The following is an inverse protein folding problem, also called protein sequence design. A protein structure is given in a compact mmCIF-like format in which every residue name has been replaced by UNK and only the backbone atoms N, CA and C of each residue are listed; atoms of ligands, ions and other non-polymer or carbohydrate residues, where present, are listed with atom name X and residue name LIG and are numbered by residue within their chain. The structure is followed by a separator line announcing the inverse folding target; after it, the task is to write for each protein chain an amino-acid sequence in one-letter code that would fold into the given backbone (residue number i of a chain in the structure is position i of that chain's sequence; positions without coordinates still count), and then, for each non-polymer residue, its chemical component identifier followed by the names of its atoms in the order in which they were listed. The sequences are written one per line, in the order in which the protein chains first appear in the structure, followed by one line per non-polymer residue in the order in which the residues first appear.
data_IF_021798569778
#
_entry.id   IF_021798569778
#
_cell.length_a   1.000
_cell.length_b   1.000
_cell.length_c   1.000
_cell.angle_alpha   90.00
_cell.angle_beta   90.00
_cell.angle_gamma   90.00
#
_symmetry.space_group_name_H-M   'P 1'
#
loop_
_entity.id
_entity.type
_entity.pdbx_description
1 polymer ?
#
# COMPACT_ATOMS: atom_id res chain seq x y z
N UNK A 1 8.60 17.42 -1.67
CA UNK A 1 7.66 16.19 -0.98
C UNK A 1 6.76 15.63 -1.93
N UNK A 2 6.07 14.93 -1.53
CA UNK A 2 5.10 14.10 -2.33
C UNK A 2 3.87 14.99 -3.02
N UNK A 3 3.41 16.12 -2.10
CA UNK A 3 2.48 16.83 -2.53
C UNK A 3 3.24 18.09 -3.64
N UNK A 4 4.54 18.10 -3.80
CA UNK A 4 4.73 18.45 -4.96
C UNK A 4 4.80 18.13 -6.37
N UNK A 5 4.56 16.55 -6.42
CA UNK A 5 4.46 16.07 -7.26
C UNK A 5 2.88 15.86 -7.61
N UNK A 6 2.00 15.03 -6.80
CA UNK A 6 0.92 14.93 -6.51
C UNK A 6 0.01 15.60 -6.39
N UNK A 7 0.23 16.95 -5.86
CA UNK A 7 -0.72 18.00 -4.84
C UNK A 7 -1.03 17.79 -3.85
N UNK A 8 -1.09 19.13 -2.82
CA UNK A 8 -1.22 19.12 -1.57
C UNK A 8 -2.62 18.15 -0.85
N UNK A 9 -3.91 17.82 -2.25
CA UNK A 9 -5.03 16.86 -1.48
C UNK A 9 -4.72 15.61 -2.30
N UNK A 10 -3.76 15.22 -2.56
CA UNK A 10 -3.18 13.47 -2.72
C UNK A 10 -3.98 12.36 -2.02
N UNK A 11 -3.81 12.82 -1.00
CA UNK A 11 -4.48 11.84 0.14
C UNK A 11 -6.00 11.89 0.02
N UNK A 12 -6.32 12.66 -0.15
CA UNK A 12 -8.23 12.65 -0.47
C UNK A 12 -8.41 12.30 -1.76
N UNK A 13 -7.86 12.76 -2.94
CA UNK A 13 -7.93 12.21 -4.50
C UNK A 13 -7.73 11.01 -5.18
N UNK A 14 -6.27 10.32 -4.14
CA UNK A 14 -6.03 8.86 -4.31
C UNK A 14 -6.16 7.97 -3.33
N UNK A 15 -6.59 6.73 -4.31
CA UNK A 15 -6.29 5.33 -3.94
C UNK A 15 -4.57 5.30 -3.28
N UNK A 16 -4.77 5.14 -1.79
CA UNK A 16 -3.22 5.12 -1.52
C UNK A 16 -3.22 3.80 -0.64
N UNK A 17 -1.83 2.97 -1.56
CA UNK A 17 -1.86 1.15 -1.15
C UNK A 17 -0.57 1.34 -0.47
N UNK A 18 -1.05 0.55 0.91
CA UNK A 18 0.70 0.46 0.94
C UNK A 18 1.10 -1.11 1.56
N UNK A 19 1.68 -1.82 0.49
CA UNK A 19 2.00 -3.32 0.45
C UNK A 19 3.03 -3.04 1.57
N UNK A 20 3.17 -4.30 2.58
CA UNK A 20 4.24 -4.98 3.62
C UNK A 20 4.31 -3.99 4.68
N UNK A 21 3.07 -2.93 4.97
CA UNK A 21 3.08 -2.12 5.83
C UNK A 21 3.76 -2.27 7.23
N UNK A 22 3.51 -3.47 7.73
CA UNK A 22 4.12 -3.63 9.07
C UNK A 22 2.71 -3.15 9.90
N UNK A 23 3.88 -2.82 11.05
CA UNK A 23 2.72 -2.03 12.05
C UNK A 23 2.28 -0.77 11.89
N UNK A 24 2.46 -0.13 10.34
CA UNK A 24 2.11 1.52 9.92
C UNK A 24 2.40 2.36 9.67
N UNK A 25 3.50 2.12 10.11
CA UNK A 25 4.66 3.63 10.74
C UNK A 25 4.65 4.42 9.75
N UNK A 26 4.28 4.27 8.07
CA UNK A 26 4.52 4.95 7.31
C UNK A 26 3.01 6.03 6.90
N UNK A 27 2.23 5.56 7.97
CA UNK A 27 1.06 6.31 7.75
C UNK A 27 0.78 7.04 9.14
N UNK A 28 1.24 6.48 10.46
CA UNK A 28 0.70 7.05 11.14
C UNK A 28 1.03 8.56 11.18
N UNK A 29 0.26 9.18 12.24
CA UNK A 29 -0.24 10.49 12.31
C UNK A 29 -0.48 11.18 11.14
N UNK A 30 -1.04 10.66 9.64
CA UNK A 30 -1.42 11.01 8.44
C UNK A 30 -2.90 10.77 8.55
N UNK A 31 -3.62 11.88 7.96
CA UNK A 31 -5.23 11.64 7.85
C UNK A 31 -5.51 11.44 6.06
N UNK A 32 -6.08 10.31 6.07
CA UNK A 32 -5.88 10.31 4.85
C UNK A 32 -8.19 10.14 4.59
N UNK A 33 -8.60 10.41 3.61
CA UNK A 33 -10.24 10.33 3.29
C UNK A 33 -10.45 9.19 3.97
N UNK A 34 -11.55 8.71 4.06
CA UNK A 34 -12.51 7.23 4.71
C UNK A 34 -12.22 6.26 2.98
N UNK A 35 -11.78 5.43 3.28
CA UNK A 35 -11.79 4.17 2.25
C UNK A 35 -10.41 4.83 1.16
N UNK A 36 -9.97 5.39 1.12
CA UNK A 36 -8.97 5.89 0.61
C UNK A 36 -7.65 5.37 0.74
N UNK A 37 -7.34 4.63 2.24
CA UNK A 37 -6.29 4.20 2.84
C UNK A 37 -6.49 2.04 3.06
N UNK A 38 -5.48 1.67 2.37
CA UNK A 38 -5.25 0.35 2.48
C UNK A 38 -4.07 0.26 2.74
N UNK A 39 -3.69 -1.09 3.88
CA UNK A 39 -2.56 -1.05 4.75
C UNK A 39 -2.42 -2.98 4.52
N UNK A 40 -1.52 -3.61 4.37
CA UNK A 40 -1.72 -5.01 4.04
C UNK A 40 0.05 -5.57 4.64
N UNK A 41 -0.58 -6.41 5.30
CA UNK A 41 1.29 -7.01 5.61
C UNK A 41 0.77 -8.75 5.84
N UNK A 42 1.80 -9.52 5.89
CA UNK A 42 1.80 -11.06 5.98
C UNK A 42 1.07 -11.10 7.37
N UNK A 43 1.60 -10.59 8.11
CA UNK A 43 1.47 -10.99 9.51
C UNK A 43 0.34 -10.32 10.48
N UNK A 44 -0.60 -10.99 10.82
CA UNK A 44 -1.67 -10.56 12.08
C UNK A 44 -1.32 -9.65 12.81
N UNK A 45 -0.78 -10.12 13.60
CA UNK A 45 0.24 -9.64 14.49
C UNK A 45 0.18 -7.80 14.93
N UNK A 46 1.18 -7.43 13.12
CA UNK A 46 1.23 -6.16 12.71
C UNK A 46 0.09 -5.76 12.75
N UNK A 47 -1.05 -6.28 12.19
CA UNK A 47 -2.65 -5.37 12.07
C UNK A 47 -2.80 -4.74 13.28
N UNK A 48 -2.47 -5.89 14.55
CA UNK A 48 -3.51 -5.27 15.50
C UNK A 48 -2.99 -4.45 16.62
N UNK A 49 -1.62 -4.28 16.00
CA UNK A 49 -0.46 -3.27 16.43
C UNK A 49 -1.01 -1.69 15.64
N UNK A 50 -1.36 -2.04 14.48
CA UNK A 50 -1.83 -1.07 13.72
C UNK A 50 -2.95 0.14 13.78
N UNK A 51 -4.21 -1.36 14.17
CA UNK A 51 -5.30 -0.72 14.57
C UNK A 51 -5.68 -0.15 15.95
N UNK A 52 -4.39 -0.87 16.72
CA UNK A 52 -4.43 0.44 18.06
C UNK A 52 -4.20 2.13 17.55
N UNK A 53 -3.43 2.03 16.39
CA UNK A 53 -3.10 3.58 15.96
C UNK A 53 -3.75 3.94 15.28
N UNK A 54 -4.56 3.45 14.40
CA UNK A 54 -4.89 4.21 12.96
C UNK A 54 -6.70 3.74 12.87
N UNK A 55 -7.38 3.89 14.12
CA UNK A 55 -8.69 4.09 14.47
C UNK A 55 -9.22 4.81 13.35
N UNK A 56 -10.05 4.43 12.30
CA UNK A 56 -11.55 4.96 11.50
C UNK A 56 -11.10 5.10 10.48
N UNK A 57 -10.11 5.25 9.49
CA UNK A 57 -9.92 5.56 7.67
C UNK A 57 -8.70 4.26 7.16
N UNK A 58 -8.45 3.55 7.68
CA UNK A 58 -7.70 2.81 7.27
C UNK A 58 -8.39 1.20 7.30
N UNK A 59 -7.91 0.40 5.75
CA UNK A 59 -8.65 -0.55 5.98
C UNK A 59 -7.22 -1.73 6.18
N UNK A 60 -7.15 -2.20 7.06
CA UNK A 60 -6.20 -3.07 7.82
C UNK A 60 -6.61 -4.69 7.49
N UNK A 61 -5.70 -5.14 6.16
CA UNK A 61 -6.14 -6.93 6.08
C UNK A 61 -4.76 -7.53 6.04
N UNK A 62 -5.04 -8.81 6.30
CA UNK A 62 -3.98 -9.78 6.10
C UNK A 62 -4.54 -10.31 4.82
N UNK A 63 -2.73 -10.34 3.74
CA UNK A 63 -2.39 -10.83 2.49
C UNK A 63 -1.13 -11.16 2.24
N UNK A 64 -0.94 -12.50 1.84
CA UNK A 64 -0.47 -13.20 1.52
C UNK A 64 0.04 -13.05 0.02
N UNK A 65 1.05 -12.43 -1.11
CA UNK A 65 1.22 -12.06 -2.26
C UNK A 65 1.35 -13.35 -3.03
N UNK A 66 1.92 -14.07 -2.25
CA UNK A 66 2.37 -15.49 -2.58
C UNK A 66 1.11 -16.82 -2.91
N UNK A 67 0.15 -16.64 -2.10
CA UNK A 67 -0.97 -17.53 -1.81
C UNK A 67 -2.12 -16.89 -2.26
N UNK A 68 -2.04 -16.03 -1.71
CA UNK A 68 -3.67 -15.31 -1.90
C UNK A 68 -3.95 -14.68 -3.04
N UNK A 69 -4.86 -14.95 -3.69
CA UNK A 69 -5.93 -14.68 -4.74
C UNK A 69 -5.22 -15.04 -6.25
N UNK A 70 -4.13 -15.99 -6.36
CA UNK A 70 -3.50 -16.87 -7.25
C UNK A 70 -4.69 -17.49 -8.51
N UNK A 71 -5.83 -17.58 -7.81
CA UNK A 71 -6.96 -17.63 -8.68
C UNK A 71 -7.11 -16.66 -10.07
N UNK A 72 -6.80 -15.55 -9.25
CA UNK A 72 -6.96 -14.21 -10.39
C UNK A 72 -6.37 -14.37 -11.43
N UNK A 73 -4.78 -15.04 -11.42
CA UNK A 73 -3.99 -15.54 -12.66
C UNK A 73 -4.27 -16.62 -13.34
N UNK A 74 -5.13 -17.49 -13.40
CA UNK A 74 -5.83 -18.50 -14.04
C UNK A 74 -5.91 -18.29 -15.71
N UNK A 75 -5.34 -18.56 -16.47
CA UNK A 75 -5.99 -18.21 -17.72
C UNK A 75 -7.39 -18.18 -18.23
N UNK A 76 -8.08 -17.50 -18.51
CA UNK A 76 -9.10 -16.81 -19.04
C UNK A 76 -9.77 -15.90 -18.25
N UNK A 77 -9.34 -15.61 -16.62
CA UNK A 77 -10.04 -14.75 -15.46
C UNK A 77 -9.71 -13.47 -16.13
N UNK A 78 -11.08 -12.86 -16.71
CA UNK A 78 -11.13 -11.44 -16.64
C UNK A 78 -10.58 -10.65 -15.37
N UNK A 79 -10.81 -8.90 -16.05
CA UNK A 79 -11.23 -8.14 -14.65
C UNK A 79 -12.39 -7.93 -14.17
N UNK A 80 -13.68 -8.39 -14.93
CA UNK A 80 -15.00 -8.47 -14.64
C UNK A 80 -14.95 -9.87 -13.75
N UNK A 81 -14.69 -10.82 -13.68
CA UNK A 81 -14.08 -11.98 -13.18
C UNK A 81 -14.04 -11.85 -11.52
N UNK A 82 -12.23 -11.14 -11.45
CA UNK A 82 -11.89 -10.58 -10.56
C UNK A 82 -13.00 -9.48 -9.36
N UNK A 83 -13.46 -8.57 -10.41
CA UNK A 83 -14.66 -8.02 -9.53
C UNK A 83 -16.02 -8.42 -9.09
N UNK A 84 -16.44 -9.55 -10.17
CA UNK A 84 -17.50 -10.55 -9.46
C UNK A 84 -17.22 -11.27 -8.08
N UNK A 85 -15.85 -12.28 -7.95
CA UNK A 85 -15.06 -12.31 -7.11
C UNK A 85 -15.10 -11.43 -6.06
N UNK A 86 -14.73 -10.27 -5.72
CA UNK A 86 -14.30 -9.19 -4.65
C UNK A 86 -15.85 -8.94 -4.11
N UNK A 87 -17.10 -9.20 -5.03
CA UNK A 87 -18.42 -8.15 -4.33
C UNK A 87 -18.83 -9.97 -3.73
N UNK A 88 -18.42 -11.03 -4.31
CA UNK A 88 -19.19 -12.54 -3.70
C UNK A 88 -18.33 -12.67 -2.36
N UNK A 89 -17.48 -11.99 -2.39
CA UNK A 89 -16.58 -12.04 -0.83
C UNK A 89 -15.87 -13.14 -1.05
N UNK A 90 -15.22 -13.36 -2.59
CA UNK A 90 -14.14 -14.62 -2.53
C UNK A 90 -12.71 -14.78 -2.56
N UNK A 91 -12.83 -13.14 -2.66
CA UNK A 91 -11.29 -12.38 -2.06
C UNK A 91 -10.78 -12.13 -1.26
N UNK A 92 -9.67 -12.42 -0.53
CA UNK A 92 -8.74 -11.70 0.72
C UNK A 92 -8.42 -10.11 0.68
N UNK A 93 -8.16 -9.86 -1.04
CA UNK A 93 -8.48 -7.77 -0.93
C UNK A 93 -9.82 -7.67 -1.13
N UNK A 94 -9.95 -6.35 -0.15
CA UNK A 94 -11.03 -5.51 0.00
C UNK A 94 -11.78 -5.35 -1.43
N UNK A 95 -13.25 -5.43 -1.32
CA UNK A 95 -13.72 -5.02 -2.42
C UNK A 95 -13.60 -3.55 -2.53
N UNK A 96 -13.71 -2.94 -2.23
CA UNK A 96 -13.68 -1.01 -2.65
C UNK A 96 -12.21 -1.34 -3.46
N UNK A 97 -10.99 -1.77 -2.64
CA UNK A 97 -9.41 -1.62 -3.28
C UNK A 97 -9.91 -2.30 -4.84
N UNK A 98 -10.43 -3.33 -5.32
CA UNK A 98 -10.83 -3.61 -6.31
C UNK A 98 -11.72 -2.85 -7.26
N UNK A 99 -12.59 -2.45 -6.71
CA UNK A 99 -13.37 -1.85 -7.32
C UNK A 99 -13.02 -0.42 -7.76
N UNK A 100 -11.73 0.26 -7.19
CA UNK A 100 -10.90 1.35 -7.16
C UNK A 100 -10.25 0.89 -8.66
N UNK A 101 -9.47 -0.12 -8.77
CA UNK A 101 -8.20 -0.54 -9.36
C UNK A 101 -9.60 -0.76 -10.56
N UNK A 102 -10.49 -1.54 -10.93
CA UNK A 102 -11.20 -1.52 -11.99
C UNK A 102 -11.85 -0.27 -12.45
N UNK A 103 -12.20 0.68 -11.60
CA UNK A 103 -12.99 1.82 -12.08
C UNK A 103 -11.23 2.87 -12.42
N UNK A 104 -10.24 2.19 -12.42
CA UNK A 104 -8.52 3.11 -12.93
C UNK A 104 -8.87 4.46 -12.10
N UNK A 105 -9.26 4.71 -10.47
CA UNK A 105 -8.96 5.21 -9.36
C UNK A 105 -7.51 5.87 -9.91
N UNK A 106 -6.97 7.27 -9.99
CA UNK A 106 -5.33 7.33 -9.76
C UNK A 106 -5.28 6.55 -8.37
N UNK A 107 -4.00 5.94 -7.98
CA UNK A 107 -3.66 5.45 -7.38
C UNK A 107 -1.97 5.81 -6.70
N UNK A 108 -1.35 5.43 -5.22
CA UNK A 108 -0.19 5.81 -5.14
C UNK A 108 0.41 4.54 -4.10
N UNK A 109 1.28 3.68 -4.92
CA UNK A 109 1.69 2.80 -3.99
C UNK A 109 2.60 3.53 -3.02
N UNK A 110 2.70 3.42 -2.29
CA UNK A 110 3.15 4.39 -0.40
C UNK A 110 4.05 2.94 0.11
N UNK A 111 5.12 2.44 -0.49
CA UNK A 111 5.73 1.43 0.26
C UNK A 111 7.21 2.21 1.22
N UNK A 112 7.57 1.91 1.82
CA UNK A 112 8.96 2.01 2.13
C UNK A 112 9.72 0.56 1.99
N UNK A 113 10.61 0.98 0.45
CA UNK A 113 11.81 0.18 0.04
C UNK A 113 12.80 -0.40 0.82
N UNK A 114 12.85 -1.48 1.09
CA UNK A 114 13.98 -2.06 1.52
C UNK A 114 15.01 -1.32 1.76
N UNK A 115 15.36 -0.02 2.37
CA UNK A 115 16.36 0.69 2.62
C UNK A 115 16.93 -0.25 4.50
N UNK A 116 18.27 -0.35 4.12
CA UNK A 116 18.61 -1.30 5.32
C UNK A 116 18.45 -0.67 6.76
N UNK A 117 18.26 -1.70 7.81
CA UNK A 117 17.59 -1.22 8.88
C UNK A 117 18.39 0.56 9.39
N UNK A 118 17.57 1.39 9.81
CA UNK A 118 17.90 2.21 10.31
C UNK A 118 18.58 1.78 11.59
N UNK A 119 19.56 1.15 11.95
CA UNK A 119 20.22 1.05 13.12
C UNK A 119 20.27 2.92 13.70
N UNK A 120 19.99 2.42 14.96
CA UNK A 120 19.46 3.52 16.41
C UNK A 120 21.20 3.99 16.13
N UNK A 121 21.95 4.95 15.60
CA UNK A 121 23.48 5.17 15.80
C UNK A 121 23.94 6.39 14.73
N UNK A 122 24.08 7.64 14.81
CA UNK A 122 24.80 8.82 14.22
C UNK A 122 25.48 8.36 13.12
N UNK A 123 24.45 10.23 12.30
CA UNK A 123 25.29 10.75 10.76
C UNK A 123 26.78 10.48 10.88
N UNK A 124 26.46 9.78 9.10
CA UNK A 124 28.03 9.98 8.20
C UNK A 124 27.44 10.19 7.15
N UNK A 125 28.07 11.43 6.53
CA UNK A 125 27.71 12.15 5.56
C UNK A 125 27.80 10.85 4.37
N UNK A 126 26.89 9.98 3.41
CA UNK A 126 26.67 9.73 2.39
C UNK A 126 27.35 10.89 1.34
N UNK A 127 28.63 10.72 0.81
CA UNK A 127 29.13 11.28 -0.27
C UNK A 127 28.41 11.29 -1.53
N UNK A 128 27.71 11.74 -1.82
CA UNK A 128 26.95 12.21 -3.19
C UNK A 128 27.77 11.47 -4.18
N UNK A 129 27.41 10.15 -4.85
CA UNK A 129 28.14 9.69 -5.82
C UNK A 129 27.84 10.97 -7.20
N UNK A 130 28.78 11.17 -8.01
CA UNK A 130 28.56 11.72 -8.89
C UNK A 130 28.26 11.29 -10.13
N UNK A 131 27.71 11.36 -11.15
CA UNK A 131 27.17 10.14 -12.03
C UNK A 131 28.45 10.50 -13.18
N UNK A 132 29.09 9.43 -13.57
CA UNK A 132 30.26 9.32 -14.57
C UNK A 132 29.67 8.79 -15.60
N UNK A 133 29.45 10.17 -16.65
CA UNK A 133 29.76 10.40 -17.86
C UNK A 133 30.79 9.81 -18.74
N UNK A 134 30.11 8.78 -19.74
CA UNK A 134 30.83 7.86 -20.30
C UNK A 134 31.12 8.79 -21.56
N UNK A 135 32.53 9.25 -22.20
CA UNK A 135 32.52 9.99 -23.63
C UNK A 135 32.80 8.35 -24.16
#
# INVERSE_FOLDING_TARGET
MIEDELGKKWRDEFIVWVPACGMSNLTRGYRFKDGNLFCLTLYEEDLRVADSYNKGATKLFQYDFLNDGMQNHEPGVTAEDVLAMARNGELKIPVELVEALYAKKPIVFFGNPPYGQSGSGQGKDLKRIQPVTHR
#
